data_IF_105866359986
#
_entry.id   IF_105866359986
#
_cell.length_a   1.000
_cell.length_b   1.000
_cell.length_c   1.000
_cell.angle_alpha   90.00
_cell.angle_beta   90.00
_cell.angle_gamma   90.00
#
_symmetry.space_group_name_H-M   'P 1'
#
loop_
_entity.id
_entity.type
_entity.pdbx_description
1 polymer ?
#
# COMPACT_ATOMS: atom_id res chain seq x y z
N UNK A 1 -11.04 54.33 15.39
CA UNK A 1 -10.97 52.91 14.88
C UNK A 1 -11.44 52.45 16.68
N UNK A 2 -12.44 51.96 17.20
CA UNK A 2 -12.68 51.13 18.23
C UNK A 2 -11.52 49.83 18.23
N UNK A 3 -11.57 49.70 20.08
CA UNK A 3 -10.75 48.57 20.77
C UNK A 3 -11.42 46.91 20.09
N UNK A 4 -12.40 46.81 19.48
CA UNK A 4 -12.93 46.15 19.37
C UNK A 4 -12.71 45.79 17.94
N UNK A 5 -12.35 46.67 16.97
CA UNK A 5 -11.75 46.91 15.94
C UNK A 5 -10.13 45.93 15.95
N UNK A 6 -9.40 46.78 16.83
CA UNK A 6 -8.15 46.28 16.79
C UNK A 6 -8.25 44.81 17.52
N UNK A 7 -8.58 44.35 18.29
CA UNK A 7 -9.01 42.73 19.00
C UNK A 7 -9.06 42.42 17.69
N UNK A 8 -10.37 42.43 17.06
CA UNK A 8 -10.35 41.47 15.60
C UNK A 8 -9.25 41.38 14.79
N UNK A 9 -9.03 42.42 14.27
CA UNK A 9 -7.33 42.61 13.87
C UNK A 9 -6.31 41.18 14.02
N UNK A 10 -6.02 41.78 14.99
CA UNK A 10 -5.04 40.50 15.94
C UNK A 10 -5.50 39.33 16.13
N UNK A 11 -6.71 38.98 16.25
CA UNK A 11 -7.61 37.49 16.58
C UNK A 11 -7.26 36.87 15.15
N UNK A 12 -7.41 37.82 13.90
CA UNK A 12 -7.52 37.24 12.69
C UNK A 12 -5.76 37.09 11.98
N UNK A 13 -5.10 37.93 12.63
CA UNK A 13 -3.46 37.67 12.34
C UNK A 13 -3.12 36.97 12.62
N UNK A 14 -3.69 36.20 14.14
CA UNK A 14 -2.83 35.31 14.88
C UNK A 14 -3.75 33.73 14.68
N UNK A 15 -4.63 33.77 13.98
CA UNK A 15 -5.10 32.75 13.49
C UNK A 15 -4.77 32.37 11.68
N UNK A 16 -4.16 33.80 11.20
CA UNK A 16 -3.37 33.11 10.08
C UNK A 16 -1.90 33.04 10.01
N UNK A 17 -1.33 33.40 11.08
CA UNK A 17 -0.59 32.48 11.41
C UNK A 17 0.06 31.21 11.93
N UNK A 18 -1.43 30.72 12.64
CA UNK A 18 -1.22 29.53 13.37
C UNK A 18 -1.42 28.50 12.11
N UNK A 19 -2.37 29.18 11.04
CA UNK A 19 -2.93 28.30 9.98
C UNK A 19 -1.69 28.26 9.24
N UNK A 20 -0.94 29.16 8.93
CA UNK A 20 0.13 29.05 7.82
C UNK A 20 1.36 28.22 8.33
N UNK A 21 1.70 28.42 9.79
CA UNK A 21 2.69 27.59 10.57
C UNK A 21 2.46 25.88 10.32
N UNK A 22 0.54 25.67 10.18
CA UNK A 22 0.30 24.28 10.52
C UNK A 22 0.50 23.79 8.66
N UNK A 23 0.33 24.85 8.37
CA UNK A 23 0.77 24.47 6.13
C UNK A 23 2.03 24.21 5.95
N UNK A 24 2.72 24.76 6.26
CA UNK A 24 4.41 24.80 6.78
C UNK A 24 5.22 23.53 7.20
N UNK A 25 4.47 23.16 8.28
CA UNK A 25 4.53 21.90 9.58
C UNK A 25 4.06 20.94 8.11
N UNK A 26 2.80 20.90 7.84
CA UNK A 26 2.06 19.41 7.07
C UNK A 26 3.07 19.21 5.52
N UNK A 27 3.23 20.94 5.17
CA UNK A 27 4.19 20.62 3.88
C UNK A 27 5.72 20.06 4.36
N UNK A 28 6.29 20.38 5.28
CA UNK A 28 7.53 19.80 5.71
C UNK A 28 7.75 18.16 5.97
N UNK A 29 6.04 17.98 6.64
CA UNK A 29 6.01 16.50 7.11
C UNK A 29 5.29 15.15 5.73
N UNK A 30 5.51 15.94 4.64
CA UNK A 30 5.58 15.07 3.06
C UNK A 30 6.74 14.85 3.02
N UNK A 31 6.74 13.41 2.66
CA UNK A 31 8.16 12.30 2.35
C UNK A 31 8.68 13.23 1.04
N UNK A 32 9.89 13.20 0.73
CA UNK A 32 10.14 13.70 -0.43
C UNK A 32 10.41 12.34 -1.24
N UNK A 33 11.13 12.63 -2.70
CA UNK A 33 11.15 10.88 -3.66
C UNK A 33 11.83 10.36 -3.25
N UNK A 34 13.45 10.72 -2.09
CA UNK A 34 14.35 9.90 -1.74
C UNK A 34 13.57 9.28 -0.53
N UNK A 35 12.74 9.40 0.56
CA UNK A 35 12.10 8.98 1.62
C UNK A 35 10.89 7.69 0.89
N UNK A 36 10.12 8.01 -0.18
CA UNK A 36 9.69 7.30 -0.75
C UNK A 36 9.84 6.36 -1.58
N UNK A 37 11.33 6.18 -2.06
CA UNK A 37 11.84 5.68 -2.85
C UNK A 37 12.66 4.41 -1.62
N UNK A 38 13.17 5.19 -0.40
CA UNK A 38 13.66 4.00 0.52
C UNK A 38 12.81 3.36 1.38
N UNK A 39 11.09 3.94 1.50
CA UNK A 39 10.28 3.22 1.45
C UNK A 39 10.03 1.56 0.71
N UNK A 40 9.58 2.48 -0.69
CA UNK A 40 9.53 1.33 -1.43
C UNK A 40 10.52 0.09 -1.92
N UNK A 41 11.62 0.47 -1.43
CA UNK A 41 12.67 -0.26 -2.07
C UNK A 41 13.40 -0.83 -0.93
N UNK A 42 13.13 -0.93 0.38
CA UNK A 42 13.16 -1.54 1.25
C UNK A 42 13.65 -2.64 1.65
N UNK A 43 14.92 -3.23 1.89
CA UNK A 43 14.73 -4.96 2.57
C UNK A 43 13.26 -6.13 3.00
N UNK A 44 13.22 -7.04 2.80
CA UNK A 44 12.14 -7.62 3.48
C UNK A 44 13.03 -7.77 5.45
N UNK A 45 11.60 -7.16 5.85
CA UNK A 45 12.36 -6.91 7.80
C UNK A 45 12.82 -5.45 7.73
N UNK A 46 13.41 -4.83 6.72
CA UNK A 46 14.22 -3.75 7.10
C UNK A 46 13.22 -2.84 7.86
N UNK A 47 13.75 -1.47 8.22
CA UNK A 47 13.02 -0.52 9.40
C UNK A 47 12.29 -0.10 8.54
N UNK A 48 11.04 0.30 8.99
CA UNK A 48 10.20 0.78 8.85
C UNK A 48 10.30 2.63 8.67
N UNK A 49 9.76 3.56 8.55
CA UNK A 49 9.78 4.49 8.21
C UNK A 49 8.17 4.94 8.77
N UNK A 50 7.62 5.06 9.94
CA UNK A 50 6.05 5.03 10.58
C UNK A 50 5.44 6.46 10.07
N UNK A 51 6.59 7.03 9.78
CA UNK A 51 5.95 9.24 9.37
C UNK A 51 6.01 8.76 8.01
N UNK A 52 6.14 7.96 7.03
CA UNK A 52 6.51 7.93 5.41
C UNK A 52 4.94 7.19 5.03
N UNK A 53 5.04 5.93 6.28
CA UNK A 53 3.91 5.38 5.70
C UNK A 53 2.61 5.38 6.71
N UNK A 54 2.45 6.63 7.54
CA UNK A 54 1.51 7.44 7.50
C UNK A 54 1.26 8.74 6.98
N UNK A 55 1.85 9.29 6.13
CA UNK A 55 1.75 10.69 5.19
C UNK A 55 1.50 9.64 3.73
N UNK A 56 1.47 8.47 3.41
CA UNK A 56 1.12 7.49 2.07
C UNK A 56 -0.61 7.40 2.65
N UNK A 57 -0.77 6.88 3.46
CA UNK A 57 -2.12 6.66 3.76
C UNK A 57 -3.03 7.40 4.08
N UNK A 58 -2.43 8.66 4.71
CA UNK A 58 -3.43 10.19 5.32
C UNK A 58 -3.58 11.23 3.94
N UNK A 59 -2.38 11.17 3.34
CA UNK A 59 -2.16 12.16 1.85
C UNK A 59 -2.74 11.61 0.33
N UNK A 60 -3.83 11.65 0.01
CA UNK A 60 -3.75 11.20 -0.91
C UNK A 60 -2.91 11.27 -2.66
N UNK A 61 -1.79 12.81 -2.00
CA UNK A 61 -1.20 13.17 -2.95
C UNK A 61 -0.09 12.04 -2.92
N UNK A 62 0.34 11.80 -1.86
CA UNK A 62 1.56 11.27 -1.27
C UNK A 62 1.60 9.80 -1.82
N UNK A 63 0.36 9.39 -1.34
CA UNK A 63 0.01 7.97 -1.68
C UNK A 63 -0.22 7.71 -3.12
N UNK A 64 -0.94 8.76 -4.36
CA UNK A 64 -0.25 8.29 -6.00
C UNK A 64 0.66 8.44 -6.35
N UNK A 65 1.62 9.20 -5.66
CA UNK A 65 3.42 9.04 -5.86
C UNK A 65 3.69 7.99 -5.78
N UNK A 66 3.64 7.44 -4.57
CA UNK A 66 4.26 6.37 -4.30
C UNK A 66 3.75 5.24 -4.82
N UNK A 67 2.25 5.21 -5.35
CA UNK A 67 1.62 4.08 -6.04
C UNK A 67 2.36 4.04 -7.70
N UNK A 68 2.66 5.07 -8.14
CA UNK A 68 3.73 5.55 -9.57
C UNK A 68 4.46 5.13 -9.26
N UNK A 69 5.48 5.54 -8.66
CA UNK A 69 6.87 4.80 -8.12
C UNK A 69 6.72 3.11 -8.31
N UNK A 70 5.87 2.47 -7.23
CA UNK A 70 5.69 1.03 -6.76
C UNK A 70 5.62 0.40 -8.60
N UNK A 71 4.53 1.08 -9.19
CA UNK A 71 3.93 0.95 -10.84
C UNK A 71 6.06 0.89 -11.78
N UNK A 72 6.47 1.78 -11.05
CA UNK A 72 7.46 1.72 -12.28
C UNK A 72 8.66 0.75 -11.45
N UNK A 73 8.62 0.10 -10.03
CA UNK A 73 9.59 -0.31 -9.57
C UNK A 73 9.29 -1.99 -9.65
N UNK A 74 7.65 -2.19 -9.85
CA UNK A 74 7.53 -3.32 -9.95
C UNK A 74 7.84 -4.46 -10.95
N UNK A 75 8.31 -5.54 -10.73
CA UNK A 75 7.88 -6.92 -11.64
C UNK A 75 7.27 -6.94 -12.49
N UNK A 76 5.93 -6.90 -11.91
CA UNK A 76 4.55 -6.64 -12.45
C UNK A 76 3.51 -5.69 -11.31
N UNK A 77 2.55 -5.07 -12.14
CA UNK A 77 1.34 -4.77 -11.71
C UNK A 77 0.14 -4.81 -12.26
N UNK A 78 -0.98 -5.35 -11.44
CA UNK A 78 -2.31 -5.12 -12.04
C UNK A 78 -3.03 -3.74 -10.94
N UNK A 79 -3.63 -2.78 -12.42
CA UNK A 79 -3.88 -1.89 -11.17
C UNK A 79 -5.32 -1.93 -11.06
N UNK A 80 -5.74 -2.78 -11.55
CA UNK A 80 -7.29 -2.76 -11.40
C UNK A 80 -7.27 -4.23 -12.16
N UNK A 81 -7.91 -5.19 -11.46
CA UNK A 81 -8.82 -6.67 -12.10
C UNK A 81 -9.69 -6.07 -13.31
N UNK A 82 -9.61 -6.66 -14.28
CA UNK A 82 -10.58 -6.42 -15.04
C UNK A 82 -11.57 -7.57 -14.83
N UNK A 83 -12.91 -7.03 -14.04
CA UNK A 83 -13.55 -7.86 -13.15
C UNK A 83 -14.51 -8.17 -14.52
N UNK A 84 -14.88 -9.30 -14.80
CA UNK A 84 -16.31 -9.78 -15.34
C UNK A 84 -16.41 -10.87 -14.34
N UNK A 85 -16.41 -10.81 -13.13
CA UNK A 85 -16.75 -11.95 -12.22
C UNK A 85 -18.09 -11.60 -11.07
N UNK A 86 -19.17 -11.50 -10.62
CA UNK A 86 -19.83 -11.02 -9.96
C UNK A 86 -19.96 -11.89 -8.35
N UNK A 87 -18.47 -12.32 -8.23
CA UNK A 87 -18.10 -12.88 -6.95
C UNK A 87 -16.34 -12.68 -6.60
N UNK A 88 -15.96 -13.08 -5.50
CA UNK A 88 -14.65 -13.28 -5.27
C UNK A 88 -13.37 -13.37 -5.94
N UNK A 89 -12.37 -13.06 -6.52
CA UNK A 89 -11.39 -13.42 -7.14
C UNK A 89 -10.56 -14.18 -6.03
N UNK A 90 -10.43 -15.60 -6.73
CA UNK A 90 -9.68 -17.11 -6.23
C UNK A 90 -8.26 -16.53 -6.75
N UNK A 91 -8.72 -16.43 -8.21
CA UNK A 91 -7.18 -16.02 -9.33
C UNK A 91 -7.10 -14.72 -10.38
N UNK A 92 -6.15 -14.73 -10.02
CA UNK A 92 -5.69 -13.27 -11.08
C UNK A 92 -4.31 -13.74 -11.87
N UNK A 93 -4.36 -12.85 -12.71
CA UNK A 93 -3.31 -13.02 -13.18
C UNK A 93 -2.54 -11.18 -13.52
N UNK A 94 -1.17 -11.06 -12.82
CA UNK A 94 -0.23 -9.95 -12.18
C UNK A 94 0.80 -10.09 -13.54
N UNK A 95 0.65 -9.54 -14.59
CA UNK A 95 2.12 -9.24 -15.92
C UNK A 95 2.10 -11.22 -15.95
N UNK A 96 3.59 -11.41 -15.53
CA UNK A 96 3.59 -12.73 -16.02
C UNK A 96 3.59 -14.00 -15.12
N UNK A 97 2.68 -13.46 -13.65
CA UNK A 97 2.72 -13.76 -12.96
C UNK A 97 1.07 -14.42 -12.38
N UNK A 98 0.97 -15.87 -12.13
CA UNK A 98 -0.39 -16.22 -11.74
C UNK A 98 -0.34 -16.08 -9.96
N UNK A 99 -1.36 -15.56 -9.54
CA UNK A 99 -2.24 -15.59 -8.23
C UNK A 99 -3.01 -16.41 -8.16
N UNK A 100 -2.98 -17.13 -6.85
CA UNK A 100 -4.13 -17.77 -6.73
C UNK A 100 -4.66 -17.85 -5.43
N UNK A 101 -5.60 -18.05 -4.45
CA UNK A 101 -5.89 -18.17 -3.20
C UNK A 101 -6.96 -20.14 -2.95
N UNK A 102 -5.78 -20.11 -2.17
CA UNK A 102 -6.42 -21.24 -2.07
C UNK A 102 -7.35 -21.71 -0.77
N UNK A 103 -8.72 -21.87 -0.95
CA UNK A 103 -9.12 -21.59 0.80
C UNK A 103 -8.74 -23.06 1.04
N UNK A 104 -8.91 -23.01 2.27
CA UNK A 104 -8.19 -24.56 3.51
C UNK A 104 -8.95 -25.27 3.53
N UNK A 105 -9.44 -26.42 3.76
CA UNK A 105 -10.06 -27.31 4.60
C UNK A 105 -10.05 -27.29 6.02
N UNK A 106 -10.77 -27.74 6.91
CA UNK A 106 -10.57 -28.00 8.22
C UNK A 106 -10.19 -26.74 9.00
N UNK A 107 -10.40 -25.56 8.64
CA UNK A 107 -9.58 -24.52 9.50
C UNK A 107 -8.18 -24.14 9.69
N UNK A 108 -7.75 -24.64 8.64
CA UNK A 108 -6.35 -24.04 7.79
C UNK A 108 -6.62 -22.92 7.44
N UNK A 109 -5.66 -21.66 7.60
CA UNK A 109 -5.21 -20.46 7.12
C UNK A 109 -5.78 -20.85 5.58
N UNK A 110 -6.46 -19.98 4.56
CA UNK A 110 -6.40 -20.15 3.37
C UNK A 110 -4.67 -19.58 2.85
N UNK A 111 -4.46 -19.98 1.45
CA UNK A 111 -2.88 -20.02 0.78
C UNK A 111 -2.70 -19.22 -0.19
N UNK A 112 -2.08 -17.96 -0.32
CA UNK A 112 -1.50 -17.62 -1.29
C UNK A 112 -1.06 -18.32 -2.29
N UNK A 113 -0.93 -18.78 -3.67
CA UNK A 113 0.75 -19.33 -4.01
C UNK A 113 0.52 -18.43 -5.13
N UNK A 114 1.79 -18.09 -5.13
CA UNK A 114 2.03 -17.13 -6.32
C UNK A 114 3.11 -17.81 -7.33
N UNK A 115 2.84 -18.49 -8.77
CA UNK A 115 3.90 -18.53 -9.62
C UNK A 115 4.54 -17.67 -10.59
N UNK A 116 5.87 -18.45 -10.87
CA UNK A 116 6.12 -17.31 -12.47
C UNK A 116 6.29 -18.17 -13.45
N UNK A 117 5.64 -17.39 -14.87
CA UNK A 117 6.25 -18.19 -16.03
C UNK A 117 7.64 -17.79 -15.86
N UNK A 118 8.07 -16.62 -15.84
CA UNK A 118 9.38 -15.84 -16.49
C UNK A 118 10.96 -16.37 -15.43
N UNK A 119 10.76 -17.62 -14.62
CA UNK A 119 11.45 -17.68 -13.45
C UNK A 119 11.70 -16.72 -12.27
N UNK A 120 11.80 -15.02 -12.53
CA UNK A 120 12.49 -14.79 -11.89
C UNK A 120 10.98 -14.50 -10.83
N UNK A 121 11.33 -14.49 -9.31
CA UNK A 121 10.42 -14.37 -8.04
C UNK A 121 10.43 -12.91 -7.69
N UNK A 122 9.03 -12.10 -6.99
CA UNK A 122 9.11 -11.00 -6.45
C UNK A 122 9.23 -11.31 -4.88
N UNK A 123 10.05 -10.32 -4.37
CA UNK A 123 10.30 -10.80 -2.66
C UNK A 123 9.19 -9.86 -2.22
N UNK A 124 8.68 -9.48 -2.66
CA UNK A 124 7.26 -8.97 -1.59
C UNK A 124 6.27 -8.72 -2.59
N UNK A 125 5.05 -8.84 -1.87
CA UNK A 125 3.51 -8.11 -2.74
C UNK A 125 2.90 -6.98 -1.86
N UNK A 126 2.63 -5.89 -2.44
CA UNK A 126 1.84 -4.89 -1.94
C UNK A 126 0.59 -4.77 -2.76
N UNK A 127 -0.49 -4.51 -1.55
CA UNK A 127 -2.11 -4.26 -2.68
C UNK A 127 -2.44 -3.08 -1.90
N UNK A 128 -3.26 -2.70 -2.59
CA UNK A 128 -4.08 -1.49 -2.73
C UNK A 128 -5.38 -1.16 -2.78
N UNK A 129 -6.26 -1.01 -1.72
CA UNK A 129 -7.95 -1.16 -2.13
C UNK A 129 -8.10 0.09 -1.24
N UNK A 130 -8.67 1.18 -2.19
CA UNK A 130 -9.07 2.24 -1.73
C UNK A 130 -7.66 3.46 -0.97
N UNK A 131 -7.52 3.82 0.48
CA UNK A 131 -6.93 3.89 1.13
C UNK A 131 -6.07 3.15 2.04
N UNK A 132 -6.62 1.64 1.86
CA UNK A 132 -6.05 0.95 2.81
C UNK A 132 -4.44 0.41 1.56
N UNK A 133 -3.69 -0.37 2.78
CA UNK A 133 -2.89 -0.68 2.15
C UNK A 133 -2.24 -2.69 3.17
N UNK A 134 -1.72 -3.32 2.30
CA UNK A 134 -1.04 -4.59 2.89
C UNK A 134 -0.14 -4.46 2.04
N UNK A 135 1.34 -4.60 2.62
CA UNK A 135 2.54 -4.97 2.31
C UNK A 135 3.29 -6.84 3.20
N UNK A 136 3.74 -7.40 2.56
CA UNK A 136 3.97 -8.52 2.89
C UNK A 136 5.49 -9.06 2.38
N UNK A 137 6.41 -9.34 2.54
CA UNK A 137 7.52 -10.21 2.30
C UNK A 137 7.49 -11.64 2.40
N UNK A 138 7.10 -12.12 0.55
CA UNK A 138 6.80 -13.22 -0.18
C UNK A 138 8.17 -14.57 0.15
N UNK A 139 9.10 -14.29 1.04
CA UNK A 139 9.73 -15.56 1.46
C UNK A 139 10.76 -15.77 0.06
N UNK A 140 10.93 -17.14 0.43
CA UNK A 140 12.29 -17.65 -0.86
C UNK A 140 11.23 -18.60 -1.60
N UNK A 141 11.32 -18.24 -2.94
CA UNK A 141 10.31 -19.66 -4.16
C UNK A 141 10.75 -20.55 -3.99
N UNK A 142 9.96 -21.75 -3.97
CA UNK A 142 10.24 -23.15 -4.17
C UNK A 142 9.70 -23.86 -5.34
N UNK A 143 10.72 -24.14 -6.53
CA UNK A 143 10.07 -24.42 -7.52
C UNK A 143 9.33 -23.74 -8.39
N UNK A 144 9.80 -22.74 -8.42
CA UNK A 144 9.29 -21.16 -9.32
C UNK A 144 7.80 -21.10 -8.68
N UNK A 145 7.72 -21.47 -7.73
CA UNK A 145 6.20 -20.55 -7.07
C UNK A 145 6.87 -20.79 -5.58
N UNK A 146 5.94 -19.53 -4.61
CA UNK A 146 5.96 -18.99 -3.37
C UNK A 146 4.51 -18.94 -3.09
N UNK A 147 4.50 -20.02 -1.98
CA UNK A 147 3.55 -19.99 -0.91
C UNK A 147 3.43 -19.60 0.76
N UNK A 148 2.34 -18.50 0.44
CA UNK A 148 2.02 -17.36 1.85
C UNK A 148 0.83 -18.37 2.02
N UNK A 149 1.01 -18.48 3.89
CA UNK A 149 -0.33 -18.35 4.75
C UNK A 149 -1.28 -17.49 4.78
N UNK A 150 -2.05 -16.86 4.82
CA UNK A 150 -2.99 -15.96 4.99
C UNK A 150 -3.97 -15.77 6.64
N UNK A 151 -3.18 -16.02 7.17
CA UNK A 151 -3.46 -16.66 8.84
C UNK A 151 -4.24 -15.05 8.98
N UNK A 152 -5.54 -15.63 9.46
CA UNK A 152 -6.53 -14.14 9.79
C UNK A 152 -5.95 -13.78 11.32
N UNK A 153 -5.42 -14.70 11.79
CA UNK A 153 -4.42 -14.02 13.23
C UNK A 153 -3.49 -13.43 13.05
N UNK A 154 -2.99 -13.07 11.71
CA UNK A 154 -1.76 -12.41 11.46
C UNK A 154 -2.67 -10.91 10.98
N UNK A 155 -2.73 -9.68 11.17
CA UNK A 155 -3.16 -8.51 10.93
C UNK A 155 -3.24 -8.35 9.27
N UNK A 156 -1.68 -7.95 8.98
CA UNK A 156 -1.35 -7.87 7.69
C UNK A 156 -1.45 -8.88 6.08
N UNK A 157 -1.29 -10.45 6.92
CA UNK A 157 -2.16 -11.32 6.13
C UNK A 157 -3.40 -11.45 5.39
N UNK A 158 -4.17 -11.58 6.93
CA UNK A 158 -5.88 -11.18 6.60
C UNK A 158 -6.16 -10.17 6.00
N UNK A 159 -5.37 -8.97 5.92
CA UNK A 159 -6.12 -7.95 5.11
C UNK A 159 -5.45 -7.93 4.00
N UNK A 160 -4.43 -8.46 3.76
CA UNK A 160 -4.04 -8.82 1.95
C UNK A 160 -4.77 -9.93 1.70
N UNK A 161 -5.42 -11.22 2.14
CA UNK A 161 -5.65 -11.77 1.88
C UNK A 161 -7.66 -11.49 1.55
N UNK A 162 -8.26 -10.12 2.44
CA UNK A 162 -9.62 -9.80 2.32
C UNK A 162 -9.17 -8.62 0.73
N UNK A 163 -8.26 -8.10 0.27
CA UNK A 163 -8.12 -7.23 -0.72
C UNK A 163 -7.87 -7.95 -1.74
N UNK A 164 -6.87 -8.92 -1.65
CA UNK A 164 -6.96 -10.15 -3.13
C UNK A 164 -7.54 -10.18 -3.65
N UNK A 165 -9.00 -10.21 -2.80
CA UNK A 165 -10.24 -11.08 -3.05
C UNK A 165 -10.99 -9.82 -4.02
N UNK A 166 -10.96 -8.98 -3.55
CA UNK A 166 -11.38 -7.46 -4.30
C UNK A 166 -11.13 -7.08 -5.62
N UNK A 167 -11.73 -7.19 -6.76
CA UNK A 167 -11.32 -6.68 -8.01
C UNK A 167 -11.00 -5.49 -8.01
N UNK A 168 -11.49 -4.47 -7.27
CA UNK A 168 -10.62 -2.94 -7.37
C UNK A 168 -9.33 -2.96 -6.87
N UNK A 169 -8.98 -4.19 -6.56
CA UNK A 169 -7.42 -4.38 -5.52
C UNK A 169 -6.49 -3.67 -6.31
N UNK A 170 -5.73 -2.59 -6.27
CA UNK A 170 -4.16 -3.04 -7.41
C UNK A 170 -3.41 -3.55 -6.34
N UNK A 171 -2.26 -4.60 -6.89
CA UNK A 171 -1.61 -5.11 -7.00
C UNK A 171 -0.01 -5.09 -7.58
N UNK A 172 0.68 -5.02 -6.68
CA UNK A 172 2.71 -4.70 -7.23
C UNK A 172 2.88 -5.71 -6.67
N UNK A 173 3.64 -6.29 -7.67
CA UNK A 173 5.01 -7.26 -7.38
C UNK A 173 6.16 -7.32 -6.78
N UNK A 174 7.08 -6.68 -6.23
CA UNK A 174 8.15 -6.16 -6.19
C UNK A 174 9.50 -7.28 -6.02
#
# INVERSE_FOLDING_TARGET
>A
MSDAARLLAEIHAARALVRDGLRDAKASARPDHARLWAHATRAPHGPVDLATVRAIRSDPTTGRRYRTMLGALALAHAPLAAAASDGAIVRRRVGAFALEILEAADGAPPLLVLRSEAGQMPRVIEAWLDDETARLDLGAATEGAVVLALDPAVPDAALLGRMLRDPACAVFLL
#
